data_IF_216940283431
#
_entry.id   IF_216940283431
#
_cell.length_a   1.000
_cell.length_b   1.000
_cell.length_c   1.000
_cell.angle_alpha   90.00
_cell.angle_beta   90.00
_cell.angle_gamma   90.00
#
_symmetry.space_group_name_H-M   'P 1'
#
loop_
_entity.id
_entity.type
_entity.pdbx_description
1 polymer ?
#
# COMPACT_ATOMS: atom_id res chain seq x y z
N UNK A 1 -25.72 -22.66 3.21
CA UNK A 1 -26.75 -22.89 1.94
C UNK A 1 -27.21 -22.19 1.29
N UNK A 2 -27.28 -21.15 1.70
CA UNK A 2 -27.09 -19.73 0.53
C UNK A 2 -26.55 -19.30 -0.33
N UNK A 3 -25.10 -19.29 0.00
CA UNK A 3 -23.72 -19.17 -0.51
C UNK A 3 -23.76 -20.27 -1.56
N UNK A 4 -24.50 -21.23 -1.71
CA UNK A 4 -24.28 -22.63 -2.33
C UNK A 4 -25.36 -22.45 -3.72
N UNK A 5 -26.35 -22.18 -2.73
CA UNK A 5 -27.56 -21.86 -4.07
C UNK A 5 -27.44 -20.64 -4.42
N UNK A 6 -26.61 -19.30 -4.26
CA UNK A 6 -26.31 -18.63 -5.22
C UNK A 6 -25.17 -18.48 -5.94
N UNK A 7 -24.23 -19.44 -5.36
CA UNK A 7 -22.88 -19.47 -6.55
C UNK A 7 -22.51 -20.74 -7.42
N UNK A 8 -23.14 -22.08 -6.19
CA UNK A 8 -22.77 -23.29 -6.93
C UNK A 8 -21.77 -24.08 -6.16
N UNK A 9 -21.52 -25.64 -6.34
CA UNK A 9 -20.57 -25.96 -5.38
C UNK A 9 -19.14 -26.02 -5.97
N UNK A 10 -18.90 -25.59 -7.16
CA UNK A 10 -17.60 -25.17 -7.76
C UNK A 10 -16.93 -23.87 -6.66
N UNK A 11 -17.95 -23.30 -6.40
CA UNK A 11 -17.26 -21.73 -6.04
C UNK A 11 -16.78 -21.44 -4.84
N UNK A 12 -17.93 -22.55 -3.89
CA UNK A 12 -18.05 -22.61 -2.46
C UNK A 12 -17.38 -23.87 -1.70
N UNK A 13 -16.21 -23.51 -0.83
CA UNK A 13 -16.06 -24.48 -0.14
C UNK A 13 -15.39 -24.77 1.40
N UNK A 14 -15.65 -26.07 1.71
CA UNK A 14 -15.71 -26.38 3.22
C UNK A 14 -14.73 -27.14 3.16
N UNK A 15 -13.89 -27.45 2.37
CA UNK A 15 -12.91 -28.76 2.45
C UNK A 15 -11.98 -27.99 3.67
N UNK A 16 -11.30 -28.83 4.46
CA UNK A 16 -10.39 -28.30 5.50
C UNK A 16 -9.30 -27.84 5.07
N UNK A 17 -8.39 -28.61 3.96
CA UNK A 17 -7.36 -28.39 3.48
C UNK A 17 -7.82 -26.86 2.87
N UNK A 18 -8.07 -26.68 1.87
CA UNK A 18 -8.46 -25.34 1.21
C UNK A 18 -8.69 -24.55 2.02
N UNK A 19 -9.39 -24.40 4.17
CA UNK A 19 -9.61 -23.63 4.37
C UNK A 19 -8.31 -23.37 5.41
N UNK A 20 -7.19 -24.20 5.48
CA UNK A 20 -6.32 -24.47 6.41
C UNK A 20 -5.00 -23.33 5.01
N UNK A 21 -5.54 -23.50 4.20
CA UNK A 21 -4.34 -22.88 3.05
C UNK A 21 -4.60 -21.11 2.96
N UNK A 22 -5.76 -21.21 3.47
CA UNK A 22 -5.80 -19.41 3.64
C UNK A 22 -5.95 -19.02 5.13
N UNK A 23 -5.51 -19.66 6.27
CA UNK A 23 -6.14 -19.43 7.63
C UNK A 23 -5.08 -18.06 7.78
N UNK A 24 -3.39 -18.57 7.59
CA UNK A 24 -2.37 -17.53 7.77
C UNK A 24 -2.34 -16.52 7.02
N UNK A 25 -2.08 -15.27 7.13
CA UNK A 25 -1.62 -14.07 6.27
C UNK A 25 -0.27 -14.19 6.71
N UNK A 26 0.85 -12.68 6.45
CA UNK A 26 1.91 -12.51 6.89
C UNK A 26 2.19 -12.08 8.44
N UNK A 27 0.97 -11.79 9.21
CA UNK A 27 1.08 -11.16 10.38
C UNK A 27 1.29 -12.70 11.20
N UNK A 28 0.89 -12.49 12.76
CA UNK A 28 1.36 -13.39 13.87
C UNK A 28 0.25 -14.01 13.95
N UNK A 29 -0.72 -13.79 13.36
CA UNK A 29 -2.22 -14.40 13.72
C UNK A 29 -2.67 -15.43 13.18
N UNK A 30 -3.82 -16.52 13.34
CA UNK A 30 -4.07 -17.61 12.58
C UNK A 30 -5.69 -17.80 13.10
N UNK A 31 -6.60 -17.47 11.90
CA UNK A 31 -7.98 -17.66 11.95
C UNK A 31 -7.98 -18.26 10.94
N UNK A 32 -8.72 -19.36 10.93
CA UNK A 32 -9.86 -20.67 10.20
C UNK A 32 -10.67 -20.00 9.61
N UNK A 33 -11.23 -19.57 8.13
CA UNK A 33 -12.58 -18.97 7.99
C UNK A 33 -13.40 -20.49 8.11
N UNK A 34 -14.95 -20.49 8.05
CA UNK A 34 -16.08 -21.16 8.19
C UNK A 34 -16.08 -21.81 6.33
N UNK A 35 -15.77 -20.68 5.96
CA UNK A 35 -16.46 -21.09 4.27
C UNK A 35 -15.68 -20.14 3.75
N UNK A 36 -14.49 -20.89 2.26
CA UNK A 36 -13.64 -20.14 1.32
C UNK A 36 -14.39 -20.19 0.34
N UNK A 37 -14.92 -18.83 -0.09
CA UNK A 37 -15.38 -18.47 -1.68
C UNK A 37 -14.66 -18.17 -2.73
N UNK A 38 -14.51 -18.70 -3.51
CA UNK A 38 -13.52 -18.64 -4.95
C UNK A 38 -14.35 -17.60 -5.86
N UNK A 39 -14.53 -16.67 -6.37
CA UNK A 39 -15.79 -15.36 -7.04
C UNK A 39 -14.77 -15.36 -8.24
N UNK A 40 -15.84 -15.25 -9.56
CA UNK A 40 -15.49 -14.98 -11.01
C UNK A 40 -15.70 -13.64 -11.23
N UNK A 41 -16.33 -13.23 -10.20
CA UNK A 41 -17.05 -11.65 -11.05
C UNK A 41 -17.46 -10.82 -9.82
N UNK A 42 -17.65 -9.47 -10.32
CA UNK A 42 -18.55 -8.47 -9.02
C UNK A 42 -20.04 -8.92 -8.52
N UNK A 43 -21.03 -9.96 -9.74
CA UNK A 43 -21.89 -10.32 -9.14
C UNK A 43 -22.03 -11.36 -8.21
N UNK A 44 -20.91 -12.26 -8.17
CA UNK A 44 -20.43 -13.28 -7.46
C UNK A 44 -20.43 -12.55 -6.06
N UNK A 45 -19.32 -11.73 -5.86
CA UNK A 45 -19.12 -11.30 -4.89
C UNK A 45 -20.36 -10.35 -4.09
N UNK A 46 -21.29 -9.38 -4.96
CA UNK A 46 -22.35 -9.36 -4.54
C UNK A 46 -23.22 -10.00 -3.85
N UNK A 47 -23.40 -11.63 -4.38
CA UNK A 47 -23.94 -12.34 -4.11
C UNK A 47 -23.60 -13.15 -2.63
N UNK A 48 -22.38 -12.78 -2.36
CA UNK A 48 -21.77 -13.64 -1.38
C UNK A 48 -22.24 -12.43 -0.54
N UNK A 49 -21.86 -11.11 -0.24
CA UNK A 49 -22.07 -10.32 0.60
C UNK A 49 -23.39 -10.12 1.31
N UNK A 50 -24.44 -9.79 0.41
CA UNK A 50 -26.15 -9.83 0.29
C UNK A 50 -25.93 -11.34 1.10
N UNK A 51 -25.62 -12.37 0.77
CA UNK A 51 -25.90 -13.90 1.68
C UNK A 51 -25.36 -13.73 2.97
N UNK A 52 -24.07 -13.36 3.07
CA UNK A 52 -23.65 -13.09 4.39
C UNK A 52 -23.99 -12.18 5.45
N UNK A 53 -24.64 -11.12 4.81
CA UNK A 53 -25.49 -10.27 5.49
C UNK A 53 -26.70 -10.76 5.81
N UNK A 54 -27.14 -11.74 5.40
CA UNK A 54 -28.67 -11.57 5.90
C UNK A 54 -28.54 -12.84 6.84
N UNK A 55 -27.26 -13.40 7.15
CA UNK A 55 -27.02 -14.39 8.25
C UNK A 55 -25.81 -13.35 9.75
N UNK A 56 -25.85 -11.85 9.37
CA UNK A 56 -24.72 -11.55 10.37
C UNK A 56 -23.86 -11.95 10.20
N UNK A 57 -23.13 -12.83 9.58
CA UNK A 57 -21.67 -13.77 9.10
C UNK A 57 -20.82 -12.25 8.27
N UNK A 58 -19.53 -12.56 9.28
CA UNK A 58 -18.64 -11.17 8.99
C UNK A 58 -17.97 -12.06 7.32
N UNK A 59 -17.40 -10.99 6.38
CA UNK A 59 -16.56 -11.14 5.29
C UNK A 59 -15.63 -10.71 5.12
N UNK A 60 -14.78 -11.35 4.87
CA UNK A 60 -13.00 -11.10 4.51
C UNK A 60 -12.73 -10.96 3.31
N UNK A 61 -12.12 -10.26 2.78
CA UNK A 61 -11.48 -10.27 1.04
C UNK A 61 -9.78 -10.83 1.21
N UNK A 62 -9.78 -12.19 0.52
CA UNK A 62 -8.21 -12.59 0.36
C UNK A 62 -7.85 -11.50 -0.73
N UNK A 63 -7.10 -10.97 -0.34
CA UNK A 63 -5.61 -10.72 -1.93
C UNK A 63 -4.42 -11.61 -1.84
N UNK A 64 -3.10 -10.42 -1.61
CA UNK A 64 -1.99 -11.02 -1.48
C UNK A 64 -1.34 -11.81 -0.40
N UNK A 65 -2.50 -11.24 1.44
CA UNK A 65 -2.25 -11.81 2.21
C UNK A 65 -0.76 -11.18 2.95
N UNK A 66 -0.45 -9.88 2.55
CA UNK A 66 0.80 -9.03 2.85
C UNK A 66 1.15 -8.31 4.33
N UNK A 67 -0.28 -8.56 4.41
CA UNK A 67 -1.02 -7.52 5.87
C UNK A 67 0.09 -8.08 7.14
N UNK A 68 0.54 -7.23 7.89
CA UNK A 68 0.92 -7.61 9.46
C UNK A 68 0.57 -7.73 10.55
N UNK A 69 -0.47 -7.44 10.61
CA UNK A 69 -1.54 -6.92 11.61
C UNK A 69 -2.99 -8.09 11.17
N UNK A 70 -3.33 -8.67 10.73
CA UNK A 70 -4.35 -9.58 10.48
C UNK A 70 -5.55 -9.31 9.80
N UNK A 71 -5.64 -7.94 9.19
CA UNK A 71 -6.57 -7.79 8.47
C UNK A 71 -7.01 -8.57 7.53
N UNK A 72 -6.18 -9.53 6.67
CA UNK A 72 -6.59 -10.42 5.42
C UNK A 72 -6.74 -11.79 6.31
N UNK A 73 -7.48 -11.70 7.71
CA UNK A 73 -8.19 -12.99 8.28
C UNK A 73 -9.47 -13.09 9.18
N UNK A 74 -10.27 -14.43 8.74
CA UNK A 74 -11.34 -14.11 9.69
C UNK A 74 -11.97 -15.75 10.06
N UNK A 75 -12.87 -15.81 10.71
CA UNK A 75 -13.52 -16.99 11.26
C UNK A 75 -15.04 -17.15 10.40
N UNK A 76 -15.51 -16.10 9.62
CA UNK A 76 -16.59 -16.45 8.89
C UNK A 76 -16.51 -16.77 7.11
N UNK A 77 -16.74 -16.07 6.45
CA UNK A 77 -16.70 -15.88 5.27
C UNK A 77 -15.43 -15.53 4.34
N UNK A 78 -14.68 -16.15 4.08
CA UNK A 78 -13.72 -15.64 3.09
C UNK A 78 -13.30 -15.37 1.92
N UNK A 79 -13.89 -14.58 1.18
CA UNK A 79 -13.45 -14.65 -0.27
C UNK A 79 -12.13 -14.36 -1.13
N UNK A 80 -11.79 -15.52 -1.61
CA UNK A 80 -10.29 -15.72 -2.38
C UNK A 80 -11.04 -14.65 -3.92
N UNK A 81 -9.99 -13.62 -4.07
CA UNK A 81 -9.99 -12.99 -5.51
C UNK A 81 -8.72 -13.02 -6.18
N UNK A 82 -7.65 -13.75 -5.62
CA UNK A 82 -6.35 -13.82 -6.59
C UNK A 82 -6.53 -14.36 -7.71
N UNK A 83 -7.57 -15.26 -7.81
CA UNK A 83 -7.65 -16.53 -9.56
C UNK A 83 -7.97 -15.46 -10.04
N UNK A 84 -9.36 -15.10 -9.83
CA UNK A 84 -10.73 -14.52 -10.62
C UNK A 84 -10.27 -12.72 -11.41
N UNK A 85 -9.73 -12.09 -10.27
CA UNK A 85 -9.47 -10.51 -10.72
C UNK A 85 -7.92 -10.37 -11.25
N UNK A 86 -7.98 -10.93 -12.70
CA UNK A 86 -6.38 -10.33 -12.09
C UNK A 86 -6.35 -9.55 -13.53
N UNK A 87 -7.50 -8.94 -14.25
CA UNK A 87 -7.37 -8.26 -15.02
C UNK A 87 -6.44 -6.79 -15.19
N UNK A 88 -5.71 -6.39 -16.33
CA UNK A 88 -4.70 -5.20 -16.50
C UNK A 88 -5.30 -4.88 -17.65
N UNK A 89 -5.97 -3.65 -18.16
CA UNK A 89 -6.05 -3.02 -19.10
C UNK A 89 -4.93 -1.60 -19.28
N UNK A 90 -4.42 -1.50 -19.67
CA UNK A 90 -3.44 0.28 -20.38
C UNK A 90 -4.60 1.11 -21.30
N UNK A 91 -4.78 2.11 -20.54
CA UNK A 91 -5.58 3.04 -21.11
C UNK A 91 -5.00 4.53 -21.36
N UNK A 92 -5.29 4.91 -22.55
CA UNK A 92 -4.67 6.48 -22.50
C UNK A 92 -3.17 6.52 -22.97
N UNK A 93 -2.89 5.82 -23.77
CA UNK A 93 -1.39 5.73 -23.92
C UNK A 93 -0.53 5.28 -22.72
N UNK A 94 -0.81 4.32 -21.36
CA UNK A 94 -0.15 4.34 -20.64
C UNK A 94 -0.93 5.87 -19.64
N UNK A 95 -0.86 6.38 -19.59
CA UNK A 95 -1.50 7.44 -19.03
C UNK A 95 -2.09 7.14 -17.00
N UNK A 96 -3.20 6.48 -17.63
CA UNK A 96 -3.97 5.50 -16.75
C UNK A 96 -4.23 3.95 -16.93
N UNK A 97 -4.26 3.44 -16.27
CA UNK A 97 -4.28 1.77 -16.09
C UNK A 97 -5.53 1.10 -15.18
N UNK A 98 -6.68 0.33 -16.03
CA UNK A 98 -7.56 -0.14 -15.23
C UNK A 98 -6.76 -1.16 -14.30
N UNK A 99 -7.07 -1.73 -13.22
CA UNK A 99 -6.69 -2.59 -12.89
C UNK A 99 -7.75 -3.78 -12.08
N UNK A 100 -7.74 -4.79 -11.60
CA UNK A 100 -8.97 -5.75 -10.90
C UNK A 100 -7.32 -5.87 -9.65
N UNK A 101 -8.98 -6.02 -8.54
CA UNK A 101 -7.80 -6.64 -7.42
C UNK A 101 -7.00 -7.12 -6.98
N UNK A 102 -6.98 -8.44 -7.68
CA UNK A 102 -6.05 -9.71 -7.74
C UNK A 102 -4.71 -9.32 -8.45
N UNK A 103 -4.42 -8.95 -9.26
CA UNK A 103 -3.46 -8.41 -10.01
C UNK A 103 -2.35 -8.31 -9.03
N UNK A 104 -0.91 -8.12 -9.25
CA UNK A 104 0.13 -8.13 -8.74
C UNK A 104 0.37 -6.75 -8.77
N UNK A 105 1.26 -5.68 -7.94
CA UNK A 105 1.94 -4.56 -8.34
C UNK A 105 3.32 -5.03 -9.36
N UNK A 106 3.77 -5.91 -9.44
CA UNK A 106 4.61 -6.28 -9.95
C UNK A 106 4.18 -6.66 -11.44
N UNK A 107 3.48 -7.25 -11.66
CA UNK A 107 2.27 -7.50 -12.98
C UNK A 107 2.11 -6.47 -13.85
N UNK A 108 1.51 -5.38 -13.12
CA UNK A 108 1.19 -4.04 -13.49
C UNK A 108 2.06 -3.05 -14.29
N UNK A 109 3.14 -3.24 -13.16
CA UNK A 109 3.88 -2.30 -13.68
C UNK A 109 4.94 -2.60 -14.51
N UNK A 110 5.34 -4.44 -14.74
CA UNK A 110 5.86 -4.87 -15.93
C UNK A 110 4.82 -4.59 -16.89
N UNK A 111 3.77 -4.28 -17.37
CA UNK A 111 2.86 -4.21 -18.75
C UNK A 111 3.35 -2.11 -18.67
N UNK A 112 3.28 -1.51 -17.64
CA UNK A 112 3.44 0.11 -17.55
C UNK A 112 4.73 0.48 -17.98
N UNK A 113 5.59 -0.51 -17.73
CA UNK A 113 7.13 -0.35 -18.12
C UNK A 113 7.25 -0.05 -19.66
N UNK A 114 6.55 -0.26 -20.90
CA UNK A 114 6.88 -0.30 -21.79
C UNK A 114 6.26 1.00 -22.52
N UNK A 115 5.77 1.83 -21.42
CA UNK A 115 5.21 2.76 -21.73
C UNK A 115 6.18 3.97 -21.10
N UNK A 116 6.97 3.66 -20.28
CA UNK A 116 7.77 4.32 -19.42
C UNK A 116 7.35 4.80 -17.96
N UNK A 117 6.12 3.89 -17.76
CA UNK A 117 5.10 4.22 -16.28
C UNK A 117 5.15 3.32 -15.34
N UNK A 118 4.92 4.06 -14.28
CA UNK A 118 4.58 2.97 -12.98
C UNK A 118 3.20 3.39 -12.43
N UNK A 119 2.72 2.41 -11.48
CA UNK A 119 2.03 2.85 -10.54
C UNK A 119 2.69 3.60 -9.47
N UNK A 120 2.09 4.55 -9.03
CA UNK A 120 2.08 5.47 -7.64
C UNK A 120 2.98 4.90 -6.51
N UNK A 121 1.95 4.28 -6.08
CA UNK A 121 2.32 3.16 -4.92
C UNK A 121 2.97 2.00 -5.07
N UNK A 122 4.48 1.90 -4.22
CA UNK A 122 5.02 0.98 -4.61
C UNK A 122 5.76 0.40 -3.05
N UNK A 123 4.95 0.05 -2.75
CA UNK A 123 5.01 -1.30 -1.41
C UNK A 123 6.17 -2.24 -0.96
N UNK A 124 6.74 -2.29 -0.10
CA UNK A 124 8.34 -3.71 0.19
C UNK A 124 7.23 -4.65 -0.68
N UNK A 125 6.49 -4.81 -0.05
CA UNK A 125 5.70 -6.11 -0.66
C UNK A 125 5.38 -6.07 -2.00
N UNK A 126 5.64 -5.45 -2.76
CA UNK A 126 5.03 -5.11 -4.22
C UNK A 126 5.03 -6.64 -5.30
N UNK A 127 6.42 -7.95 -4.96
CA UNK A 127 6.24 -9.34 -5.95
C UNK A 127 4.83 -9.82 -5.02
N UNK A 128 3.91 -9.80 -3.96
CA UNK A 128 2.97 -10.37 -3.28
C UNK A 128 1.73 -10.03 -3.56
N UNK A 129 2.11 -8.59 -2.57
CA UNK A 129 0.99 -8.09 -2.65
C UNK A 129 -0.02 -7.25 -3.85
N UNK A 130 -1.20 -7.52 -4.08
CA UNK A 130 -2.19 -7.25 -5.07
C UNK A 130 -3.05 -5.55 -4.81
N UNK A 131 -3.45 -5.34 -6.51
CA UNK A 131 -3.74 -4.22 -6.23
C UNK A 131 -5.25 -3.64 -4.57
N UNK A 132 -6.15 -4.71 -5.10
CA UNK A 132 -7.16 -4.44 -3.84
C UNK A 132 -6.73 -4.28 -2.49
N UNK A 133 -5.47 -5.05 -1.90
CA UNK A 133 -4.90 -5.26 -0.96
C UNK A 133 -4.23 -3.49 -0.68
N UNK A 134 -3.40 -3.07 -1.96
CA UNK A 134 -2.79 -1.95 -1.81
C UNK A 134 -3.83 -0.81 -1.51
N UNK A 135 -5.09 -1.00 -2.32
CA UNK A 135 -6.33 0.24 -2.18
C UNK A 135 -6.97 0.09 -0.94
N UNK A 136 -7.27 -1.03 -0.24
CA UNK A 136 -8.09 -1.20 1.01
C UNK A 136 -7.11 -0.48 1.97
N UNK A 137 -5.49 -0.82 2.14
CA UNK A 137 -4.51 -0.21 3.07
C UNK A 137 -3.75 1.40 2.87
N UNK A 138 -4.72 1.21 1.82
CA UNK A 138 -3.95 2.86 1.28
C UNK A 138 -2.16 2.52 1.78
N UNK A 139 -1.51 1.59 1.23
CA UNK A 139 0.00 1.34 1.03
C UNK A 139 0.87 1.90 0.05
N UNK A 140 1.50 3.05 0.37
CA UNK A 140 1.90 3.92 0.05
C UNK A 140 3.27 3.25 -0.50
N UNK A 141 4.41 2.73 0.36
CA UNK A 141 5.77 2.35 0.28
C UNK A 141 6.96 3.93 0.33
N UNK A 142 7.48 3.30 -0.70
CA UNK A 142 8.99 4.62 -0.21
C UNK A 142 8.71 5.60 -1.35
N UNK A 143 8.61 5.76 -2.13
CA UNK A 143 9.21 7.04 -3.21
C UNK A 143 7.54 7.54 -3.83
N UNK A 144 6.17 7.11 -3.37
CA UNK A 144 4.99 7.80 -3.94
C UNK A 144 5.24 9.06 -2.87
N UNK A 145 5.45 9.67 -1.69
CA UNK A 145 5.08 10.56 -1.12
C UNK A 145 3.61 11.02 -0.67
N UNK A 146 3.16 11.65 -0.60
CA UNK A 146 1.53 12.55 -0.66
C UNK A 146 1.33 12.65 -1.73
N UNK A 147 1.56 13.14 -3.14
CA UNK A 147 1.41 13.58 -4.15
C UNK A 147 1.03 12.30 -5.55
N UNK A 148 1.30 10.63 -4.86
CA UNK A 148 1.36 9.84 -6.15
C UNK A 148 1.06 8.46 -5.22
N UNK A 149 0.03 8.65 -3.75
CA UNK A 149 -0.34 7.52 -3.82
C UNK A 149 -1.81 7.52 -4.11
N UNK A 150 -2.34 5.67 -3.32
CA UNK A 150 -3.52 5.11 -4.12
C UNK A 150 -4.11 6.37 -4.26
N UNK A 151 -4.96 7.15 -2.70
CA UNK A 151 -6.03 8.02 -2.93
C UNK A 151 -5.96 9.30 -4.11
N UNK A 152 -4.10 9.69 -4.17
CA UNK A 152 -4.19 10.81 -5.04
C UNK A 152 -4.31 10.40 -6.86
N UNK A 153 -3.74 9.05 -6.68
CA UNK A 153 -3.72 8.82 -7.91
C UNK A 153 -5.33 7.52 -8.27
N UNK A 154 -6.19 7.83 -7.71
CA UNK A 154 -7.67 6.80 -8.19
C UNK A 154 -7.88 8.08 -9.38
N UNK A 155 -8.40 7.65 -10.32
CA UNK A 155 -9.31 8.33 -11.24
C UNK A 155 -11.14 7.80 -11.24
N UNK A 156 -11.49 6.90 -11.30
CA UNK A 156 -12.60 5.73 -11.11
C UNK A 156 -12.37 4.32 -10.60
N UNK A 157 -13.41 4.08 -9.71
CA UNK A 157 -13.51 2.86 -9.17
C UNK A 157 -14.91 2.01 -9.47
N UNK A 158 -14.83 0.56 -9.52
CA UNK A 158 -16.10 -0.22 -9.35
C UNK A 158 -15.65 -1.11 -8.35
N UNK A 159 -16.98 -0.98 -6.51
CA UNK A 159 -16.94 -1.66 -5.89
C UNK A 159 -18.39 -1.88 -5.52
N UNK A 160 -18.25 -3.15 -4.73
CA UNK A 160 -19.44 -3.65 -4.19
C UNK A 160 -19.98 -3.33 -2.79
N UNK A 161 -20.89 -2.58 -1.83
CA UNK A 161 -21.64 -2.20 -0.90
C UNK A 161 -22.14 -3.36 -0.25
N UNK A 162 -21.41 -3.64 1.39
CA UNK A 162 -22.49 -4.55 2.57
C UNK A 162 -23.41 -5.13 1.85
N UNK A 163 -24.47 -4.10 1.32
CA UNK A 163 -25.57 -4.21 0.84
C UNK A 163 -25.87 -5.37 -0.84
N UNK A 164 -24.66 -5.91 -1.48
CA UNK A 164 -24.71 -6.19 -2.56
C UNK A 164 -24.93 -5.26 -3.74
N UNK A 165 -25.07 -3.73 -3.55
CA UNK A 165 -25.67 -3.00 -4.34
C UNK A 165 -23.94 -2.47 -4.96
N UNK A 166 -23.80 -2.55 -6.16
CA UNK A 166 -22.77 -2.33 -6.98
C UNK A 166 -22.47 -0.93 -7.61
N UNK A 167 -21.56 0.04 -7.52
CA UNK A 167 -21.42 1.77 -8.13
C UNK A 167 -20.51 0.99 -8.69
N UNK A 168 -20.02 1.59 -10.15
CA UNK A 168 -19.49 2.36 -11.10
C UNK A 168 -18.96 3.97 -11.34
N UNK A 169 -17.99 4.50 -10.46
CA UNK A 169 -18.00 5.90 -10.21
C UNK A 169 -17.77 6.53 -11.70
N UNK A 170 -17.14 5.45 -12.36
CA UNK A 170 -17.27 6.19 -13.72
C UNK A 170 -18.67 6.72 -14.51
N UNK A 171 -19.46 5.66 -14.01
CA UNK A 171 -20.71 5.87 -14.80
C UNK A 171 -20.86 7.36 -14.03
N UNK A 172 -21.62 8.19 -15.42
CA UNK A 172 -22.44 9.43 -15.55
C UNK A 172 -23.29 9.34 -14.53
N UNK A 173 -24.22 8.06 -14.31
CA UNK A 173 -25.74 7.58 -13.62
C UNK A 173 -25.22 7.27 -11.60
N UNK A 174 -24.34 7.24 -11.69
CA UNK A 174 -23.51 6.72 -10.26
C UNK A 174 -23.90 7.23 -9.05
N UNK A 175 -24.30 8.76 -8.77
CA UNK A 175 -24.81 8.98 -8.18
C UNK A 175 -26.25 8.58 -7.85
N UNK A 176 -27.51 9.54 -9.19
CA UNK A 176 -28.46 8.94 -8.97
C UNK A 176 -29.00 7.18 -8.37
N UNK A 177 -27.92 6.63 -8.84
CA UNK A 177 -28.32 4.95 -8.55
C UNK A 177 -27.79 5.00 -7.48
N UNK A 178 -26.79 5.32 -6.46
CA UNK A 178 -26.31 5.30 -4.65
C UNK A 178 -27.32 5.93 -4.34
N UNK A 179 -27.51 7.37 -4.64
CA UNK A 179 -28.95 7.90 -3.55
C UNK A 179 -30.69 7.01 -3.80
N UNK A 180 -30.70 6.23 -5.07
CA UNK A 180 -31.88 5.66 -5.32
C UNK A 180 -31.27 3.86 -4.44
N UNK A 181 -30.79 3.26 -4.47
CA UNK A 181 -30.51 2.07 -3.85
C UNK A 181 -29.71 2.38 -2.36
N UNK A 182 -28.85 3.71 -1.62
CA UNK A 182 -28.83 3.10 -0.62
C UNK A 182 -28.83 4.58 0.12
N UNK A 183 -30.09 5.37 -0.03
CA UNK A 183 -30.10 6.79 0.26
C UNK A 183 -30.30 7.06 1.86
N UNK A 184 -30.37 5.75 2.93
CA UNK A 184 -29.72 6.28 4.18
C UNK A 184 -28.26 6.44 4.32
N UNK A 185 -27.39 5.95 3.56
CA UNK A 185 -26.33 5.80 3.70
C UNK A 185 -25.68 7.57 2.86
N UNK A 186 -26.46 7.51 1.82
CA UNK A 186 -25.97 8.89 1.24
C UNK A 186 -26.45 9.70 2.28
N UNK A 187 -27.35 10.25 2.94
CA UNK A 187 -27.68 11.02 3.91
C UNK A 187 -26.79 11.25 4.99
N UNK A 188 -26.61 10.03 5.36
CA UNK A 188 -24.97 9.97 6.52
C UNK A 188 -24.03 10.34 5.87
N UNK A 189 -23.55 10.47 5.22
CA UNK A 189 -21.99 10.79 3.95
C UNK A 189 -22.36 11.84 4.22
N UNK A 190 -23.18 12.71 3.34
CA UNK A 190 -23.85 13.85 3.51
C UNK A 190 -23.29 14.69 5.03
N UNK A 191 -24.30 14.66 5.83
CA UNK A 191 -23.86 14.85 6.89
C UNK A 191 -23.05 14.89 7.51
N UNK A 192 -22.21 13.74 7.51
CA UNK A 192 -20.48 13.51 8.21
C UNK A 192 -19.94 14.77 7.14
N UNK A 193 -20.15 14.71 5.71
CA UNK A 193 -19.55 16.03 5.49
C UNK A 193 -19.09 17.25 5.17
N UNK A 194 -20.64 17.55 5.84
CA UNK A 194 -20.75 19.00 6.27
C UNK A 194 -19.87 19.01 7.92
N UNK A 195 -20.35 17.99 8.61
CA UNK A 195 -19.58 17.97 10.11
C UNK A 195 -18.13 18.27 9.96
N UNK A 196 -17.79 17.25 9.10
CA UNK A 196 -16.05 17.72 8.79
C UNK A 196 -15.67 18.71 8.03
N UNK A 197 -16.21 19.64 7.67
CA UNK A 197 -16.19 20.99 6.93
C UNK A 197 -16.32 21.94 8.00
N UNK A 198 -16.82 21.72 9.21
CA UNK A 198 -16.77 22.62 10.20
C UNK A 198 -15.47 22.89 10.39
N UNK A 199 -15.03 24.86 10.97
CA UNK A 199 -13.65 25.24 10.66
C UNK A 199 -12.76 24.04 11.56
N UNK A 200 -12.70 24.14 12.78
CA UNK A 200 -11.88 23.66 13.48
C UNK A 200 -11.56 21.97 13.07
N UNK A 201 -12.70 20.90 12.46
CA UNK A 201 -12.33 20.09 11.66
C UNK A 201 -11.62 19.38 10.65
N UNK A 202 -12.10 20.87 10.03
CA UNK A 202 -11.54 20.99 8.57
C UNK A 202 -9.63 21.16 8.75
N UNK A 203 -9.37 21.94 9.87
CA UNK A 203 -8.09 22.68 10.33
C UNK A 203 -7.68 21.33 10.38
N UNK A 204 -7.90 20.47 11.30
CA UNK A 204 -7.34 19.00 11.59
C UNK A 204 -7.64 18.37 10.96
N UNK A 205 -8.19 17.97 10.14
CA UNK A 205 -7.86 17.30 8.74
C UNK A 205 -6.82 17.11 8.09
N UNK A 206 -6.97 18.41 7.48
CA UNK A 206 -6.06 18.97 6.76
C UNK A 206 -4.69 18.84 7.37
N UNK A 207 -4.27 19.63 8.54
CA UNK A 207 -2.76 19.31 8.96
C UNK A 207 -2.77 17.79 9.07
N UNK A 208 -3.31 16.66 9.32
CA UNK A 208 -3.22 15.00 9.32
C UNK A 208 -3.02 14.64 7.92
N UNK A 209 -3.40 15.13 7.11
CA UNK A 209 -3.00 15.16 5.43
C UNK A 209 -2.04 15.80 4.69
N UNK A 210 -1.83 16.82 5.67
CA UNK A 210 -0.77 17.84 4.79
C UNK A 210 1.10 16.84 5.13
N UNK A 211 0.72 15.59 5.62
CA UNK A 211 1.91 14.44 5.64
C UNK A 211 1.31 13.38 5.39
N UNK A 212 2.32 12.55 5.26
CA UNK A 212 1.88 10.81 5.04
C UNK A 212 0.96 10.59 6.14
N UNK A 213 -0.23 9.96 5.87
CA UNK A 213 -1.02 9.59 6.71
C UNK A 213 -2.38 8.42 5.94
N UNK A 214 -1.80 6.93 6.42
CA UNK A 214 -2.05 5.53 5.80
C UNK A 214 -2.95 5.32 6.67
N UNK A 215 -2.75 5.48 8.30
CA UNK A 215 -3.84 5.15 9.00
C UNK A 215 -5.18 5.62 9.14
N UNK A 216 -6.29 4.48 9.44
CA UNK A 216 -7.87 4.75 9.50
C UNK A 216 -8.13 5.08 7.92
N UNK A 217 -9.75 5.58 7.88
CA UNK A 217 -10.28 6.14 6.80
C UNK A 217 -9.64 7.71 6.69
N UNK A 218 -9.53 8.13 5.49
CA UNK A 218 -8.92 9.26 4.72
C UNK A 218 -9.95 9.75 4.76
N UNK A 219 -10.37 10.73 5.97
CA UNK A 219 -11.55 11.59 6.31
C UNK A 219 -11.36 12.95 5.10
N UNK A 220 -9.65 13.39 4.87
CA UNK A 220 -9.52 14.50 3.68
C UNK A 220 -10.67 13.76 2.61
N UNK A 221 -11.43 12.83 2.39
CA UNK A 221 -11.99 12.29 1.55
C UNK A 221 -13.58 13.48 1.11
N UNK A 222 -14.20 13.62 2.68
CA UNK A 222 -15.04 14.88 2.85
C UNK A 222 -14.68 16.46 2.62
N UNK A 223 -13.17 16.70 2.70
CA UNK A 223 -12.99 17.71 2.01
C UNK A 223 -12.52 17.90 0.80
N UNK A 224 -12.21 17.22 0.26
CA UNK A 224 -11.47 17.17 -1.12
C UNK A 224 -12.73 17.00 -2.22
N UNK A 225 -13.62 16.17 -2.30
CA UNK A 225 -15.21 15.89 -3.10
C UNK A 225 -16.48 16.31 -2.13
N UNK A 226 -17.35 16.72 -3.43
CA UNK A 226 -18.61 16.75 -2.92
C UNK A 226 -19.47 16.05 -2.84
N UNK A 227 -19.62 15.02 -3.79
CA UNK A 227 -20.65 13.97 -4.09
C UNK A 227 -20.26 12.50 -3.67
N UNK A 228 -21.79 12.01 -3.28
CA UNK A 228 -21.09 10.44 -2.17
C UNK A 228 -20.28 9.31 -2.74
N UNK A 229 -20.91 9.30 -4.01
CA UNK A 229 -19.93 8.40 -4.68
C UNK A 229 -18.49 8.57 -5.31
N UNK A 230 -17.61 10.10 -4.92
CA UNK A 230 -16.53 10.44 -4.98
C UNK A 230 -16.06 10.43 -3.46
N UNK A 231 -16.83 10.80 -2.46
CA UNK A 231 -16.49 10.62 -1.16
C UNK A 231 -16.51 8.96 -0.58
N UNK A 232 -17.10 8.44 -0.96
CA UNK A 232 -17.01 6.72 -0.92
C UNK A 232 -15.96 6.44 -1.46
N UNK A 233 -15.65 5.92 -2.74
CA UNK A 233 -14.78 5.91 -3.33
C UNK A 233 -13.33 5.93 -2.86
N UNK A 234 -13.53 7.29 -2.60
CA UNK A 234 -11.96 7.62 -1.48
C UNK A 234 -11.91 7.01 -0.18
N UNK A 235 -12.89 7.05 0.54
CA UNK A 235 -13.01 6.43 1.92
C UNK A 235 -12.31 4.77 1.58
N UNK A 236 -12.72 4.13 0.50
CA UNK A 236 -12.58 2.86 0.59
C UNK A 236 -11.02 2.67 0.22
N UNK A 237 -10.37 3.88 -0.11
CA UNK A 237 -8.98 3.58 0.18
C UNK A 237 -8.62 3.90 1.50
N UNK A 238 -8.07 2.75 1.79
CA UNK A 238 -7.46 2.79 3.76
C UNK A 238 -8.55 2.15 4.24
N UNK A 239 -9.66 1.91 3.94
CA UNK A 239 -10.68 1.11 4.72
C UNK A 239 -10.77 -0.19 5.15
N UNK A 240 -9.46 -0.96 4.66
CA UNK A 240 -9.47 -2.41 5.34
C UNK A 240 -10.05 -3.28 5.38
N UNK A 241 -10.92 -3.13 3.63
CA UNK A 241 -12.25 -3.42 3.51
C UNK A 241 -13.27 -3.93 4.02
N UNK A 242 -13.67 -2.73 5.10
CA UNK A 242 -14.44 -2.70 6.03
C UNK A 242 -15.71 -2.01 5.55
N UNK A 243 -15.11 -1.04 4.25
CA UNK A 243 -16.88 -0.34 3.87
C UNK A 243 -17.05 -0.91 2.55
N UNK A 244 -16.92 -2.00 1.92
CA UNK A 244 -16.77 -2.49 0.96
C UNK A 244 -15.66 -3.62 -0.03
N UNK A 245 -16.12 -4.29 -1.30
CA UNK A 245 -15.33 -4.74 -2.13
C UNK A 245 -15.19 -3.69 -2.84
N UNK A 246 -13.46 -3.42 -3.49
CA UNK A 246 -13.00 -3.02 -4.61
C UNK A 246 -12.76 -4.12 -6.13
N UNK A 247 -13.59 -4.22 -6.59
CA UNK A 247 -13.92 -4.85 -8.27
C UNK A 247 -12.89 -4.60 -8.87
N UNK A 248 -12.93 -3.24 -9.17
CA UNK A 248 -12.07 -2.83 -10.21
C UNK A 248 -11.69 -1.04 -9.95
N UNK A 249 -10.65 -0.69 -10.25
CA UNK A 249 -10.04 0.63 -9.95
C UNK A 249 -9.23 0.88 -11.33
N UNK A 250 -9.70 2.10 -11.46
CA UNK A 250 -8.36 3.20 -12.61
C UNK A 250 -7.40 3.85 -12.09
N UNK A 251 -6.28 3.92 -12.32
CA UNK A 251 -5.36 4.70 -11.28
C UNK A 251 -4.44 5.32 -12.70
N UNK A 252 -4.50 6.63 -11.98
CA UNK A 252 -3.58 7.65 -13.08
C UNK A 252 -1.88 6.87 -12.46
N UNK A 253 -1.18 6.87 -13.77
CA UNK A 253 0.25 6.19 -13.94
C UNK A 253 1.14 7.66 -13.18
N UNK A 254 2.11 7.28 -12.67
CA UNK A 254 3.39 7.93 -12.85
C UNK A 254 4.50 7.76 -14.04
N UNK A 255 5.28 8.51 -13.94
CA UNK A 255 6.47 8.31 -15.38
C UNK A 255 7.93 7.86 -14.48
N UNK A 256 8.49 6.49 -14.97
CA UNK A 256 9.37 6.07 -14.44
C UNK A 256 10.49 7.43 -14.59
N UNK A 257 11.54 7.68 -13.53
CA UNK A 257 12.32 8.70 -13.61
C UNK A 257 13.80 7.37 -13.54
N UNK A 258 14.55 7.42 -15.19
CA UNK A 258 15.31 6.44 -15.30
C UNK A 258 16.88 6.94 -14.82
N UNK A 259 17.14 7.95 -14.44
CA UNK A 259 17.95 8.49 -13.65
C UNK A 259 18.43 8.71 -11.96
N UNK A 260 19.06 7.27 -11.40
CA UNK A 260 18.67 8.13 -10.51
C UNK A 260 19.88 7.61 -9.33
N UNK A 261 20.00 7.97 -8.49
CA UNK A 261 21.40 8.51 -7.53
C UNK A 261 21.26 7.92 -6.21
N UNK A 262 21.96 6.84 -5.69
CA UNK A 262 21.53 6.10 -4.02
C UNK A 262 22.83 6.57 -3.47
N UNK A 263 22.76 6.80 -2.29
CA UNK A 263 23.54 6.50 -0.72
C UNK A 263 23.26 6.02 -0.09
N UNK A 264 23.87 5.24 0.91
CA UNK A 264 23.71 4.67 2.38
C UNK A 264 24.26 5.85 3.33
N UNK A 265 23.93 6.69 4.24
CA UNK A 265 24.43 7.53 5.19
C UNK A 265 24.30 6.99 6.18
N UNK A 266 25.86 6.71 6.79
CA UNK A 266 25.48 5.96 8.10
C UNK A 266 26.41 7.11 9.24
N UNK A 267 25.37 7.00 9.94
CA UNK A 267 25.41 7.78 10.96
C UNK A 267 25.70 7.57 12.36
N UNK A 268 26.45 7.34 13.36
CA UNK A 268 26.79 7.21 14.85
C UNK A 268 25.90 7.22 15.59
N UNK A 269 24.75 8.06 15.70
CA UNK A 269 23.72 7.63 16.53
C UNK A 269 22.07 7.47 15.44
N UNK A 270 21.27 7.51 16.20
CA UNK A 270 19.68 7.55 15.69
C UNK A 270 19.36 9.24 15.58
N UNK A 271 19.63 10.07 16.47
CA UNK A 271 19.81 10.94 16.73
C UNK A 271 19.98 12.17 15.65
N UNK A 272 21.42 11.83 15.26
CA UNK A 272 22.26 12.04 14.27
C UNK A 272 21.43 12.17 12.83
N UNK A 273 20.86 10.29 12.41
CA UNK A 273 20.38 10.65 11.43
C UNK A 273 18.90 11.21 11.53
N UNK A 274 18.14 11.33 12.55
CA UNK A 274 17.26 11.74 12.15
C UNK A 274 17.20 13.38 12.67
N UNK A 275 17.80 14.15 12.51
CA UNK A 275 18.76 15.57 12.24
C UNK A 275 18.89 15.95 10.86
N UNK A 276 19.16 14.86 10.24
CA UNK A 276 19.46 15.30 9.25
C UNK A 276 18.32 15.33 8.19
N UNK A 277 17.57 14.88 8.63
CA UNK A 277 16.39 14.70 7.36
C UNK A 277 15.67 16.07 6.98
N UNK A 278 15.32 16.73 7.71
CA UNK A 278 15.24 18.21 7.00
C UNK A 278 16.05 18.76 5.69
N UNK A 279 17.59 18.26 5.94
CA UNK A 279 18.18 19.23 5.30
C UNK A 279 18.15 18.17 3.91
N UNK A 280 17.79 16.99 4.13
CA UNK A 280 18.23 16.13 3.15
C UNK A 280 16.89 15.99 2.43
N UNK A 281 15.60 16.50 3.22
CA UNK A 281 14.61 16.95 2.27
C UNK A 281 14.36 18.06 1.59
N UNK A 282 15.08 19.03 1.97
CA UNK A 282 14.97 20.34 1.19
C UNK A 282 15.85 20.04 -0.22
N UNK A 283 16.98 19.17 0.13
CA UNK A 283 17.56 18.78 -0.85
C UNK A 283 16.90 18.36 -2.37
N UNK A 284 15.78 18.16 -1.95
CA UNK A 284 15.04 17.39 -2.89
C UNK A 284 15.41 15.96 -3.29
N UNK A 285 15.71 15.60 -1.97
CA UNK A 285 16.04 13.86 -2.21
C UNK A 285 14.19 13.16 -1.97
N UNK A 286 14.35 11.72 -2.90
CA UNK A 286 12.99 10.85 -3.04
C UNK A 286 12.74 10.50 -2.04
N UNK A 287 13.73 9.34 -1.74
CA UNK A 287 13.38 8.51 -1.00
C UNK A 287 14.46 8.59 -0.21
N UNK A 288 13.64 7.95 1.37
CA UNK A 288 14.92 8.11 2.89
C UNK A 288 14.37 7.16 3.29
N UNK A 289 14.81 6.40 3.64
CA UNK A 289 14.55 4.60 4.27
C UNK A 289 15.47 5.34 5.83
N UNK A 290 14.81 5.24 7.04
CA UNK A 290 15.94 4.61 8.42
C UNK A 290 16.21 3.23 8.65
N UNK A 291 17.26 2.53 8.63
CA UNK A 291 17.59 1.92 9.72
C UNK A 291 18.12 1.66 11.08
N UNK A 292 17.42 1.66 12.08
CA UNK A 292 18.10 1.78 12.95
C UNK A 292 19.30 0.67 13.19
N UNK A 293 19.64 0.49 14.60
CA UNK A 293 21.37 -0.62 14.89
C UNK A 293 20.35 -1.84 15.32
N UNK A 294 19.43 -2.66 15.51
CA UNK A 294 19.40 -3.43 15.53
C UNK A 294 18.80 -3.78 14.12
N UNK A 295 19.02 -3.40 12.87
CA UNK A 295 18.04 -3.44 11.58
C UNK A 295 19.05 -3.25 10.68
N UNK A 296 20.69 -2.66 11.28
CA UNK A 296 21.51 -2.58 10.45
C UNK A 296 22.73 -3.86 10.98
N UNK A 297 22.18 -4.05 12.55
CA UNK A 297 23.68 -5.14 12.53
C UNK A 297 22.58 -7.03 11.89
N UNK A 298 21.49 -6.83 11.80
CA UNK A 298 20.73 -7.90 10.69
C UNK A 298 20.95 -8.19 9.34
N UNK A 299 21.34 -6.87 8.89
CA UNK A 299 21.90 -6.40 7.34
C UNK A 299 23.48 -6.71 7.41
N UNK A 300 24.21 -6.46 8.76
CA UNK A 300 25.50 -6.88 8.54
C UNK A 300 25.81 -8.70 8.28
N UNK A 301 24.94 -9.31 9.48
CA UNK A 301 24.71 -10.69 9.74
C UNK A 301 24.54 -11.45 8.25
N UNK A 302 23.89 -10.65 6.82
CA UNK A 302 23.68 -11.25 5.75
C UNK A 302 24.89 -11.66 5.40
N UNK A 303 25.24 -12.87 4.85
CA UNK A 303 26.03 -13.88 3.93
C UNK A 303 26.50 -13.25 2.76
N UNK A 304 25.47 -12.67 2.31
CA UNK A 304 25.75 -12.19 0.49
C UNK A 304 26.33 -10.80 0.40
N UNK A 305 25.20 -10.11 1.19
CA UNK A 305 25.71 -8.25 0.94
C UNK A 305 25.56 -7.67 2.29
N UNK A 306 26.17 -8.26 3.14
CA UNK A 306 26.42 -7.73 4.67
C UNK A 306 27.64 -6.94 4.49
N UNK A 307 28.75 -7.18 4.15
CA UNK A 307 30.07 -6.33 3.69
C UNK A 307 29.92 -4.93 3.38
N UNK A 308 28.74 -4.72 2.76
CA UNK A 308 28.10 -3.22 1.92
C UNK A 308 27.87 -2.33 3.41
N UNK A 309 27.16 -3.29 4.53
CA UNK A 309 27.25 -2.33 5.50
C UNK A 309 28.15 -1.99 6.55
N UNK A 310 28.87 -0.41 6.65
CA UNK A 310 29.99 -0.02 7.38
C UNK A 310 29.70 -0.80 8.76
N UNK A 311 31.33 -1.59 9.49
CA UNK A 311 31.15 -1.72 10.57
C UNK A 311 30.38 -0.58 11.56
N UNK A 312 29.90 -1.31 12.91
CA UNK A 312 29.38 -0.01 13.92
C UNK A 312 30.65 0.37 14.75
N UNK A 313 30.26 1.97 14.79
CA UNK A 313 31.67 2.94 15.04
C UNK A 313 31.00 2.53 16.75
N UNK A 314 30.02 2.44 17.18
CA UNK A 314 29.60 1.72 18.78
C UNK A 314 28.18 1.11 18.78
N UNK A 315 27.36 1.37 20.10
CA UNK A 315 26.43 1.10 19.97
C UNK A 315 25.50 2.17 19.62
N UNK A 316 24.23 1.82 18.96
CA UNK A 316 22.86 2.50 18.27
C UNK A 316 23.30 3.40 17.63
N UNK A 317 24.26 3.23 16.45
CA UNK A 317 24.51 3.66 15.16
C UNK A 317 23.05 3.68 14.18
N UNK A 318 22.99 4.49 13.41
CA UNK A 318 21.76 4.41 12.62
C UNK A 318 22.41 4.73 10.76
N UNK A 319 21.56 3.92 9.96
CA UNK A 319 21.83 4.24 8.44
C UNK A 319 20.69 5.41 8.06
N UNK A 320 20.49 6.31 6.87
CA UNK A 320 19.54 6.50 5.97
C UNK A 320 19.88 6.41 4.82
N UNK A 321 19.36 5.54 3.75
CA UNK A 321 19.59 4.70 2.65
C UNK A 321 18.47 6.11 1.75
N UNK A 322 19.29 6.69 1.34
CA UNK A 322 18.91 8.11 0.68
C UNK A 322 19.09 7.67 -1.27
N UNK A 323 18.15 7.74 -1.71
CA UNK A 323 17.77 8.36 -3.33
C UNK A 323 17.11 9.42 -3.95
N UNK A 324 17.54 9.54 -4.68
CA UNK A 324 17.33 10.95 -6.09
C UNK A 324 16.59 10.54 -7.06
N UNK A 325 15.39 10.38 -7.64
CA UNK A 325 14.66 10.15 -8.96
C UNK A 325 14.84 11.16 -9.91
N UNK A 326 15.43 11.05 -11.01
CA UNK A 326 15.33 12.24 -12.03
C UNK A 326 15.11 11.91 -13.02
N UNK A 327 14.62 13.02 -13.86
CA UNK A 327 14.44 12.74 -15.40
C UNK A 327 15.36 12.44 -16.55
N UNK A 328 16.45 13.32 -15.95
CA UNK A 328 17.77 13.00 -16.82
C UNK A 328 19.11 13.20 -16.57
N UNK A 329 20.36 12.85 -16.86
CA UNK A 329 21.23 12.68 -15.99
C UNK A 329 21.66 14.26 -15.34
N UNK A 330 21.44 15.30 -16.26
CA UNK A 330 22.15 16.73 -15.85
C UNK A 330 21.12 16.86 -14.22
N UNK A 331 20.00 16.83 -14.30
CA UNK A 331 19.01 16.86 -13.23
C UNK A 331 19.43 15.74 -12.13
N UNK A 332 19.95 14.69 -12.57
CA UNK A 332 20.64 13.90 -11.19
C UNK A 332 22.00 13.99 -10.93
N UNK A 333 22.64 15.03 -11.73
CA UNK A 333 24.23 15.77 -11.04
C UNK A 333 24.26 16.82 -10.35
N UNK A 334 23.27 17.36 -10.69
CA UNK A 334 22.22 18.85 -10.08
C UNK A 334 21.80 18.19 -8.40
N UNK A 335 21.45 17.35 -8.37
CA UNK A 335 20.94 16.41 -7.27
C UNK A 335 21.97 16.32 -6.57
N UNK A 336 22.57 15.08 -6.23
CA UNK A 336 24.05 14.64 -6.34
C UNK A 336 25.00 15.85 -5.78
N UNK A 337 24.97 17.22 -6.42
CA UNK A 337 25.60 17.96 -5.95
C UNK A 337 25.00 18.46 -4.68
N UNK A 338 23.78 18.82 -4.83
CA UNK A 338 23.48 19.16 -3.35
C UNK A 338 23.39 18.21 -2.56
N UNK A 339 23.47 16.77 -2.68
CA UNK A 339 23.18 15.82 -1.52
C UNK A 339 24.58 15.82 -1.30
N UNK A 340 26.05 15.86 -1.92
CA UNK A 340 27.28 16.27 -1.50
C UNK A 340 27.14 17.44 -0.64
N UNK A 341 26.70 18.54 -0.97
CA UNK A 341 26.56 19.86 -0.38
C UNK A 341 26.37 19.83 1.07
N UNK A 342 24.98 18.95 1.55
CA UNK A 342 24.56 18.50 2.51
C UNK A 342 25.15 17.66 3.22
N UNK A 343 25.37 16.50 2.93
CA UNK A 343 26.23 15.79 3.38
C UNK A 343 27.44 16.02 3.97
N UNK A 344 28.44 16.96 3.52
CA UNK A 344 29.70 17.17 3.71
C UNK A 344 29.38 18.80 5.26
N UNK A 345 28.13 18.68 5.88
CA UNK A 345 27.54 19.04 7.03
C UNK A 345 27.34 18.07 7.95
N UNK A 346 26.85 16.87 7.85
CA UNK A 346 26.38 16.20 8.66
C UNK A 346 27.64 15.22 8.99
N UNK A 347 27.29 14.72 10.76
CA UNK A 347 27.82 13.98 11.18
C UNK A 347 27.99 12.31 10.96
N UNK A 348 28.51 11.78 10.27
CA UNK A 348 28.94 11.02 9.27
C UNK A 348 29.75 10.15 9.72
N UNK A 349 29.94 8.47 10.21
CA UNK A 349 31.02 7.56 10.21
C UNK A 349 31.39 7.91 9.17
N UNK A 350 31.14 7.85 7.89
CA UNK A 350 32.51 7.69 6.85
C UNK A 350 31.40 8.22 5.12
N UNK A 351 32.36 9.16 4.69
CA UNK A 351 32.08 9.94 3.23
C UNK A 351 31.03 8.85 2.60
N UNK A 352 30.11 9.24 2.30
CA UNK A 352 28.84 8.51 1.27
C UNK A 352 29.46 8.43 -0.14
N UNK A 353 29.08 7.84 -1.44
CA UNK A 353 28.98 7.92 -2.43
C UNK A 353 27.54 7.90 -2.66
N UNK A 354 27.16 8.70 -3.80
CA UNK A 354 25.94 8.86 -4.50
C UNK A 354 26.26 7.77 -5.57
N UNK A 355 25.85 6.71 -6.49
CA UNK A 355 25.90 6.29 -7.24
C UNK A 355 24.75 5.75 -7.98
N UNK A 356 24.81 5.58 -9.59
CA UNK A 356 23.66 5.06 -9.87
C UNK A 356 23.85 3.62 -10.59
N UNK A 357 25.15 3.42 -9.94
CA UNK A 357 25.71 1.85 -10.57
C UNK A 357 24.37 0.78 -10.30
N UNK A 358 23.59 0.13 -11.42
CA UNK A 358 22.42 -0.87 -10.62
C UNK A 358 23.78 -2.46 -9.39
N UNK A 359 24.85 -2.42 -10.05
CA UNK A 359 25.62 -3.19 -9.50
C UNK A 359 25.63 -2.71 -7.67
N UNK A 360 25.95 -2.15 -7.25
CA UNK A 360 25.93 -1.17 -6.18
C UNK A 360 25.09 -0.60 -5.69
N UNK A 361 23.49 -0.36 -6.31
CA UNK A 361 22.48 -0.15 -5.70
C UNK A 361 21.20 -1.11 -5.30
N UNK A 362 21.38 -2.58 -6.49
CA UNK A 362 21.05 -2.92 -6.11
C UNK A 362 20.74 -4.31 -4.58
N UNK A 363 22.21 -4.59 -4.57
CA UNK A 363 22.78 -5.01 -3.09
C UNK A 363 22.07 -4.41 -2.03
N UNK A 364 22.20 -3.04 -1.83
CA UNK A 364 21.46 -2.08 -0.59
C UNK A 364 20.41 -2.00 -0.52
N UNK A 365 19.32 -1.94 -1.77
CA UNK A 365 18.06 -2.30 -1.86
C UNK A 365 17.34 -3.69 -1.54
N UNK A 366 18.11 -4.62 -1.62
CA UNK A 366 17.86 -6.03 -1.12
C UNK A 366 17.94 -6.45 -0.15
N UNK A 367 19.04 -6.01 0.70
CA UNK A 367 19.27 -5.62 2.28
C UNK A 367 18.02 -5.03 3.09
N UNK A 368 17.60 -3.80 2.16
CA UNK A 368 16.70 -2.94 3.13
C UNK A 368 15.39 -3.40 2.55
N UNK A 369 14.68 -4.33 1.94
CA UNK A 369 13.55 -4.72 1.35
C UNK A 369 13.28 -6.47 1.85
N UNK A 370 14.08 -6.90 2.03
CA UNK A 370 14.30 -7.76 2.85
C UNK A 370 14.47 -8.16 4.18
N UNK A 371 14.17 -6.92 5.06
CA UNK A 371 14.51 -6.91 6.66
C UNK A 371 13.69 -7.07 7.12
N UNK A 372 12.30 -7.22 7.07
CA UNK A 372 11.07 -7.54 7.50
C UNK A 372 10.95 -9.28 8.07
N UNK A 373 11.59 -9.82 6.62
CA UNK A 373 11.58 -11.52 6.94
C UNK A 373 12.97 -11.87 7.58
N UNK A 374 13.75 -10.92 8.05
CA UNK A 374 15.03 -10.77 8.62
C UNK A 374 14.48 -11.04 9.99
N UNK A 375 13.76 -9.86 10.41
CA UNK A 375 13.18 -9.41 11.89
C UNK A 375 12.48 -10.56 11.99
N UNK A 376 11.60 -11.12 11.31
CA UNK A 376 10.56 -12.14 11.65
C UNK A 376 11.09 -13.37 11.81
N UNK A 377 12.39 -13.87 11.36
CA UNK A 377 13.07 -15.25 10.98
C UNK A 377 14.04 -14.86 12.47
N UNK A 378 14.27 -14.19 12.79
CA UNK A 378 15.15 -14.13 14.42
C UNK A 378 14.28 -14.15 15.64
N UNK A 379 12.81 -13.72 15.34
CA UNK A 379 11.93 -14.22 16.64
C UNK A 379 12.28 -15.59 17.27
N UNK A 380 12.40 -15.58 18.53
CA UNK A 380 11.70 -16.79 19.18
C UNK A 380 10.74 -17.55 19.24
N UNK A 381 10.13 -18.62 19.65
CA UNK A 381 8.95 -19.25 19.48
C UNK A 381 8.40 -18.03 20.99
N UNK A 382 7.46 -17.72 20.51
CA UNK A 382 6.46 -17.39 21.74
C UNK A 382 6.70 -15.58 21.41
N UNK A 383 7.25 -15.36 20.87
CA UNK A 383 7.71 -13.93 21.01
C UNK A 383 7.09 -13.36 19.15
N UNK A 384 6.65 -12.05 19.06
CA UNK A 384 6.02 -11.63 18.12
C UNK A 384 6.68 -10.50 17.43
N UNK A 385 7.09 -10.71 16.48
CA UNK A 385 7.79 -9.37 15.38
C UNK A 385 6.80 -7.98 15.39
N UNK A 386 6.86 -7.32 16.34
CA UNK A 386 6.32 -6.24 16.06
C UNK A 386 6.69 -4.92 14.84
N UNK A 387 6.66 -5.25 13.73
CA UNK A 387 6.78 -4.72 12.82
C UNK A 387 5.35 -3.84 12.78
N UNK A 388 5.16 -2.54 12.51
CA UNK A 388 4.35 -1.76 12.39
C UNK A 388 4.61 -1.02 11.47
N UNK A 389 3.88 -0.65 9.87
CA UNK A 389 4.13 0.54 8.99
C UNK A 389 3.24 1.57 9.70
N UNK A 390 3.91 2.46 10.87
CA UNK A 390 3.68 3.49 11.42
C UNK A 390 4.28 4.30 10.54
N UNK A 391 3.02 5.03 9.82
CA UNK A 391 2.82 6.24 9.14
C UNK A 391 3.19 7.47 9.40
#
# INVERSE_FOLDING_TARGET
TDLLAALGETKVSHDPLNLAAVAPDASHYLLTPGVLVRTGSTSDVAAAMAAAKRHNVAVNFRSGGTSLSGQGLTNGVMVDTRRSFRGIEVLDGGRKVRVQPGATIVAVNSVLARYGRKLGPDPASSVACTLGGVLADNSSGMSCGTVANSYRTLDSMIFVLASGTVIDTADPQCEDKLAHDEPELVETLMALRDQCREQARADEITFQFSRKNTMGYGLNAFLDYDTPAQILSHLMIGSEGTLGFISSAVMNTVKIMPNLATALLHFPTLDAATKALPALVKSGVTVTELMDSSSLQLCRDDPVNGHIIPPAPGSGDAALLVEYHCPDRKSRNEAVAAGNSVTSELDLVNKPTFTDDPAVRGPIWTLRSGLYAKVAGTRQSGQTALLEDIA
#
